data_IF_093195406571
#
_entry.id   IF_093195406571
#
_cell.length_a   1.000
_cell.length_b   1.000
_cell.length_c   1.000
_cell.angle_alpha   90.00
_cell.angle_beta   90.00
_cell.angle_gamma   90.00
#
_symmetry.space_group_name_H-M   'P 1'
#
loop_
_entity.id
_entity.type
_entity.pdbx_description
1 polymer ?
#
# COMPACT_ATOMS: atom_id res chain seq x y z
N UNK A 1 -3.99 16.25 -20.77
CA UNK A 1 -2.92 15.77 -19.37
C UNK A 1 -2.68 14.46 -19.62
N UNK A 2 -1.76 13.55 -19.55
CA UNK A 2 -1.37 11.80 -19.68
C UNK A 2 -1.93 11.74 -18.05
N UNK A 3 -2.32 10.85 -17.74
CA UNK A 3 -2.74 10.65 -16.40
C UNK A 3 -1.47 9.29 -16.81
N UNK A 4 -0.03 9.33 -15.97
CA UNK A 4 0.49 7.99 -16.12
C UNK A 4 0.49 7.19 -14.44
N UNK A 5 -0.57 7.94 -13.47
CA UNK A 5 -0.95 7.04 -12.53
C UNK A 5 -1.56 5.90 -12.45
N UNK A 6 -1.34 4.57 -12.11
CA UNK A 6 -1.44 3.65 -11.84
C UNK A 6 -2.23 3.66 -10.49
N UNK A 7 -3.59 3.05 -10.00
CA UNK A 7 -3.99 2.94 -8.88
C UNK A 7 -4.35 1.59 -8.59
N UNK A 8 -3.96 0.95 -7.39
CA UNK A 8 -4.60 -0.61 -6.49
C UNK A 8 -5.40 -0.04 -5.54
N UNK A 9 -6.05 -1.38 -5.38
CA UNK A 9 -7.57 -0.84 -4.19
C UNK A 9 -7.93 -2.09 -3.91
N UNK A 10 -7.81 -2.40 -2.10
CA UNK A 10 -8.00 -3.52 -1.90
C UNK A 10 -8.67 -3.70 -0.33
N UNK A 11 -8.72 -4.31 0.24
CA UNK A 11 -9.23 -4.45 1.36
C UNK A 11 -8.38 -5.60 2.16
N UNK A 12 -7.23 -4.95 3.28
CA UNK A 12 -6.21 -5.28 4.40
C UNK A 12 -7.08 -6.06 5.42
N UNK A 13 -7.12 -7.48 5.46
CA UNK A 13 -7.78 -8.18 6.84
C UNK A 13 -6.83 -9.19 7.61
N UNK A 14 -6.62 -8.99 8.70
CA UNK A 14 -5.99 -9.86 9.13
C UNK A 14 -4.74 -10.25 8.92
N UNK A 15 -4.23 -8.95 8.16
CA UNK A 15 -2.91 -9.09 7.43
C UNK A 15 -1.86 -7.67 7.92
N UNK A 16 -0.35 -7.94 7.52
CA UNK A 16 -0.13 -6.42 7.93
C UNK A 16 0.92 -6.27 6.77
N UNK A 17 0.39 -6.71 5.38
CA UNK A 17 1.31 -6.85 4.33
C UNK A 17 0.70 -6.78 3.01
N UNK A 18 0.47 -5.95 2.03
CA UNK A 18 -0.66 -5.84 0.83
C UNK A 18 0.83 -6.36 -0.39
N UNK A 19 0.26 -6.99 -1.32
CA UNK A 19 1.11 -6.92 -2.15
C UNK A 19 0.33 -6.41 -3.48
N UNK A 20 1.64 -5.60 -4.27
CA UNK A 20 0.93 -4.45 -5.69
C UNK A 20 0.47 -5.76 -6.40
N UNK A 21 0.27 -5.27 -7.36
CA UNK A 21 -0.08 -5.99 -8.65
C UNK A 21 1.14 -6.73 -9.53
N UNK A 22 1.52 -7.58 -10.22
CA UNK A 22 2.77 -8.34 -10.36
C UNK A 22 3.45 -7.57 -11.40
N UNK A 23 2.88 -6.74 -12.06
CA UNK A 23 3.92 -6.36 -13.53
C UNK A 23 3.74 -5.00 -13.01
N UNK A 24 3.59 -4.21 -11.61
CA UNK A 24 4.08 -2.86 -11.46
C UNK A 24 5.61 -3.08 -11.06
N UNK A 25 6.08 -3.88 -10.84
CA UNK A 25 7.60 -4.03 -10.27
C UNK A 25 8.04 -3.71 -11.60
N UNK A 26 7.80 -3.62 -13.01
CA UNK A 26 8.79 -3.33 -14.17
C UNK A 26 8.38 -1.76 -14.78
N UNK A 27 6.84 -1.87 -13.92
CA UNK A 27 7.01 -0.68 -15.05
C UNK A 27 6.27 1.18 -14.14
N UNK A 28 6.78 1.25 -12.77
CA UNK A 28 6.38 1.85 -11.64
C UNK A 28 7.88 2.57 -11.24
N UNK A 29 7.25 3.97 -11.10
CA UNK A 29 8.77 4.38 -10.25
C UNK A 29 9.17 4.17 -8.89
N UNK A 30 9.53 3.47 -8.07
CA UNK A 30 9.10 3.27 -6.57
C UNK A 30 9.04 4.73 -5.64
N UNK A 31 9.74 5.30 -6.09
CA UNK A 31 9.92 6.66 -5.51
C UNK A 31 8.48 7.09 -5.48
N UNK A 32 7.59 7.00 -6.33
CA UNK A 32 6.08 7.27 -6.52
C UNK A 32 5.53 7.12 -5.79
N UNK A 33 5.62 6.03 -5.13
CA UNK A 33 4.07 5.05 -4.39
C UNK A 33 3.45 6.00 -3.27
N UNK A 34 2.31 5.95 -3.07
CA UNK A 34 1.99 6.26 -1.99
C UNK A 34 0.59 5.67 -1.54
N UNK A 35 0.12 5.75 -0.46
CA UNK A 35 -0.81 4.47 0.05
C UNK A 35 -1.66 5.22 0.58
N UNK A 36 -2.98 5.34 0.91
CA UNK A 36 -3.88 5.87 1.79
C UNK A 36 -4.10 4.77 2.40
N UNK A 37 -4.88 5.11 3.71
CA UNK A 37 -5.00 4.01 4.39
C UNK A 37 -6.74 4.22 4.99
N UNK A 38 -7.55 3.81 4.62
CA UNK A 38 -9.04 4.15 5.45
C UNK A 38 -9.77 2.97 6.57
N UNK A 39 -9.56 3.35 7.92
CA UNK A 39 -9.96 2.56 8.40
C UNK A 39 -11.04 1.92 8.71
N UNK A 40 -11.53 0.73 9.30
CA UNK A 40 -12.52 0.44 9.04
C UNK A 40 -13.40 -0.17 10.79
N UNK A 41 -14.36 0.69 11.06
CA UNK A 41 -15.17 0.08 12.15
C UNK A 41 -14.61 1.18 13.72
N UNK A 42 -12.88 0.71 13.77
CA UNK A 42 -12.39 1.74 14.80
C UNK A 42 -10.98 1.89 14.34
N UNK A 43 -10.65 3.20 15.33
CA UNK A 43 -9.41 3.42 14.87
C UNK A 43 -8.15 3.35 15.46
N UNK A 44 -7.25 2.69 14.16
CA UNK A 44 -6.20 1.59 14.67
C UNK A 44 -4.72 2.39 14.52
N UNK A 45 -4.51 3.39 13.95
CA UNK A 45 -3.36 4.52 14.24
C UNK A 45 -2.43 3.21 13.30
N UNK A 46 -2.91 3.45 11.71
CA UNK A 46 -2.36 2.46 11.02
C UNK A 46 -1.25 3.25 10.48
N UNK A 47 -0.12 2.56 10.15
CA UNK A 47 0.98 3.53 9.48
C UNK A 47 2.07 2.56 8.63
N UNK A 48 2.25 2.76 7.27
CA UNK A 48 2.64 2.29 6.48
C UNK A 48 4.43 2.33 6.91
N UNK A 49 4.92 1.47 6.85
CA UNK A 49 6.22 1.37 7.63
C UNK A 49 7.19 1.02 7.22
N UNK A 50 6.89 0.26 5.65
CA UNK A 50 8.12 -0.46 4.97
C UNK A 50 7.58 -0.78 3.69
N UNK A 51 8.32 -0.21 2.28
CA UNK A 51 7.92 -0.71 1.20
C UNK A 51 8.97 -1.23 0.69
N UNK A 52 9.15 -2.51 0.61
CA UNK A 52 10.10 -3.63 -0.54
C UNK A 52 9.63 -3.78 -1.58
N UNK A 53 10.93 -3.13 -2.61
CA UNK A 53 10.26 -3.49 -4.16
C UNK A 53 10.49 -4.38 -4.49
N UNK A 54 11.67 -5.09 -3.80
CA UNK A 54 11.99 -6.41 -4.73
C UNK A 54 10.74 -7.28 -4.42
N UNK A 55 10.34 -7.38 -3.50
CA UNK A 55 8.92 -8.24 -3.47
C UNK A 55 7.69 -7.32 -3.58
N UNK A 56 8.15 -6.71 -4.24
CA UNK A 56 6.56 -5.77 -4.36
C UNK A 56 4.95 -5.76 -3.32
N UNK A 57 5.93 -5.62 -2.08
CA UNK A 57 5.16 -5.55 -1.08
C UNK A 57 5.21 -4.29 -0.45
N UNK A 58 4.25 -3.71 0.28
CA UNK A 58 3.97 -2.70 1.35
C UNK A 58 3.75 -3.05 2.46
N UNK A 59 4.26 -3.03 3.72
CA UNK A 59 4.24 -3.44 4.82
C UNK A 59 3.39 -2.18 5.97
N UNK A 60 2.25 -2.66 6.71
CA UNK A 60 1.55 -1.57 7.59
C UNK A 60 1.56 -2.08 8.59
N UNK A 61 1.08 -1.26 10.06
CA UNK A 61 1.23 -1.62 11.22
C UNK A 61 0.34 -1.03 11.84
N UNK A 62 -0.34 -1.39 12.94
CA UNK A 62 -1.37 -0.23 13.74
C UNK A 62 -0.66 0.25 15.02
N UNK A 63 -0.67 1.49 15.18
CA UNK A 63 0.19 2.29 16.33
C UNK A 63 -0.35 1.69 17.86
N UNK A 64 -1.82 0.74 17.63
CA UNK A 64 -2.01 -0.47 19.16
C UNK A 64 -1.37 -1.38 19.43
N UNK A 65 0.09 -1.64 18.85
CA UNK A 65 0.47 -2.54 19.02
C UNK A 65 0.83 -3.67 17.58
N UNK A 66 1.51 -4.45 18.11
CA UNK A 66 1.92 -5.77 16.88
C UNK A 66 1.07 -7.22 16.64
N UNK A 67 -0.36 -7.05 18.17
CA UNK A 67 -0.88 -7.99 18.72
C UNK A 67 -1.76 -7.25 17.33
N UNK A 68 -2.48 -6.61 17.52
CA UNK A 68 -3.51 -5.76 16.87
C UNK A 68 -3.94 -6.15 15.29
N UNK A 69 -5.30 -7.14 15.43
CA UNK A 69 -5.52 -7.17 13.48
C UNK A 69 -5.96 -6.02 13.01
N UNK A 70 -5.13 -5.79 11.63
CA UNK A 70 -5.43 -4.82 11.02
C UNK A 70 -6.62 -5.02 9.92
N UNK A 71 -7.87 -4.10 9.76
CA UNK A 71 -8.81 -4.47 9.50
C UNK A 71 -8.63 -2.89 8.57
N UNK A 72 -8.76 -2.48 7.03
CA UNK A 72 -8.51 -1.15 6.43
C UNK A 72 -8.90 -1.23 5.31
N UNK A 73 -9.43 -0.48 4.95
CA UNK A 73 -9.68 -0.26 3.18
C UNK A 73 -7.61 0.31 2.53
N UNK A 74 -6.85 0.01 1.76
CA UNK A 74 -6.06 0.37 0.99
C UNK A 74 -6.60 1.27 -0.33
N UNK A 75 -5.81 2.41 -0.83
CA UNK A 75 -5.57 2.36 -2.30
C UNK A 75 -4.08 3.13 -3.06
N UNK A 76 -3.33 2.04 -3.31
CA UNK A 76 -1.98 2.41 -3.50
C UNK A 76 -1.78 3.27 -5.15
N UNK A 77 -1.72 4.57 -4.50
CA UNK A 77 -1.03 5.69 -6.25
C UNK A 77 0.52 5.12 -6.62
N UNK A 78 1.14 4.83 -7.88
CA UNK A 78 2.37 4.99 -8.30
C UNK A 78 2.35 5.46 -9.55
N UNK A 79 3.00 6.15 -10.25
CA UNK A 79 3.61 6.97 -11.49
C UNK A 79 4.60 6.09 -12.46
N UNK A 80 4.02 5.83 -13.45
CA UNK A 80 4.71 4.94 -13.88
C UNK A 80 6.31 4.94 -14.96
N UNK A 81 7.19 4.80 -14.61
CA UNK A 81 8.67 4.96 -14.83
C UNK A 81 8.79 6.01 -16.01
N UNK A 82 9.71 6.80 -15.92
CA UNK A 82 10.17 7.46 -17.11
C UNK A 82 11.25 6.78 -18.02
N UNK A 83 11.15 7.29 -19.06
CA UNK A 83 11.81 6.52 -20.08
C UNK A 83 13.02 7.58 -20.36
#
# INVERSE_FOLDING_TARGET
MNSDTLIARGRLTKSNSLDLPVEWKDIIDPDSVTVHLTQIATSQDLIVYDYIFFENKIFVRSGLGPDTEIDCYYTVFADRKKK
#
